data_IF_127695307296
#
_entry.id   IF_127695307296
#
_cell.length_a   1.000
_cell.length_b   1.000
_cell.length_c   1.000
_cell.angle_alpha   90.00
_cell.angle_beta   90.00
_cell.angle_gamma   90.00
#
_symmetry.space_group_name_H-M   'P 1'
#
loop_
_entity.id
_entity.type
_entity.pdbx_description
1 polymer ?
#
# COMPACT_ATOMS: atom_id res chain seq x y z
N UNK A 1 4.93 15.05 -1.16
CA UNK A 1 6.31 14.98 -0.30
C UNK A 1 6.19 15.06 1.26
N UNK A 2 5.90 15.70 1.58
CA UNK A 2 5.96 16.56 3.49
C UNK A 2 4.73 15.40 3.59
N UNK A 3 3.34 14.99 3.04
CA UNK A 3 2.47 13.97 3.42
C UNK A 3 3.21 12.87 4.22
N UNK A 4 3.38 12.00 2.85
CA UNK A 4 3.89 10.72 3.65
C UNK A 4 4.54 10.53 4.16
N UNK A 5 6.09 11.71 4.71
CA UNK A 5 6.87 11.16 5.87
C UNK A 5 6.10 11.69 7.10
N UNK A 6 5.15 12.92 7.36
CA UNK A 6 4.17 12.86 8.45
C UNK A 6 3.72 11.90 8.94
N UNK A 7 3.55 10.69 8.13
CA UNK A 7 2.39 9.98 8.23
C UNK A 7 3.96 8.40 8.64
N UNK A 8 5.05 8.48 8.63
CA UNK A 8 6.02 7.70 8.73
C UNK A 8 6.52 7.09 7.51
N UNK A 9 5.73 7.45 6.52
CA UNK A 9 6.30 6.81 5.03
C UNK A 9 7.75 7.35 4.81
N UNK A 10 8.34 6.56 4.70
CA UNK A 10 9.86 6.29 4.11
C UNK A 10 10.24 6.43 3.06
N UNK A 11 11.16 6.92 2.25
CA UNK A 11 11.44 7.03 0.31
C UNK A 11 12.82 5.50 0.69
N UNK A 12 13.17 5.52 2.06
CA UNK A 12 14.69 4.53 1.91
C UNK A 12 14.23 3.35 2.20
N UNK A 13 12.99 2.75 1.76
CA UNK A 13 12.21 1.07 1.89
C UNK A 13 11.69 1.16 1.02
N UNK A 14 11.17 0.37 0.53
CA UNK A 14 10.12 -0.82 -0.52
C UNK A 14 9.04 0.01 0.22
N UNK A 15 7.91 0.17 -0.54
CA UNK A 15 6.73 1.23 0.03
C UNK A 15 5.48 -0.31 -1.05
N UNK A 16 4.91 -0.71 0.01
CA UNK A 16 3.96 -1.82 -0.69
C UNK A 16 2.46 -0.90 0.04
N UNK A 17 2.17 -0.72 -1.27
CA UNK A 17 0.20 0.11 -0.92
C UNK A 17 -0.54 -1.15 -1.03
N UNK A 18 -1.85 -0.98 -0.57
CA UNK A 18 -2.94 -1.56 -0.10
C UNK A 18 -4.13 -1.29 0.13
N UNK A 19 -5.38 -1.71 -0.14
CA UNK A 19 -6.80 -1.25 0.33
C UNK A 19 -7.55 -2.35 0.23
N UNK A 20 -9.10 -2.38 0.22
CA UNK A 20 -10.12 -3.17 -0.09
C UNK A 20 -9.76 -4.02 -0.97
N UNK A 21 -9.50 -3.68 -2.65
CA UNK A 21 -10.02 -4.15 -3.80
C UNK A 21 -8.63 -3.82 -4.97
N UNK A 22 -7.48 -3.39 -4.23
CA UNK A 22 -6.45 -2.56 -5.08
C UNK A 22 -6.40 -1.47 -5.51
N UNK A 23 -7.65 -0.74 -5.98
CA UNK A 23 -8.26 -0.29 -6.81
C UNK A 23 -7.51 1.37 -6.29
N UNK A 24 -8.43 1.60 -5.39
CA UNK A 24 -7.86 2.96 -4.64
C UNK A 24 -6.10 3.29 -4.32
N UNK A 25 -5.43 1.91 -4.11
CA UNK A 25 -4.29 1.88 -3.57
C UNK A 25 -3.27 1.93 -4.73
N UNK A 26 -3.48 1.70 -6.48
CA UNK A 26 -2.96 2.16 -7.21
C UNK A 26 -2.75 3.47 -7.87
N UNK A 27 -3.82 4.49 -7.22
CA UNK A 27 -3.99 5.97 -7.25
C UNK A 27 -2.41 6.62 -6.52
N UNK A 28 -2.41 5.75 -4.95
CA UNK A 28 -1.28 5.91 -4.29
C UNK A 28 0.06 5.79 -4.94
N UNK A 29 0.13 4.57 -5.58
CA UNK A 29 1.65 4.32 -6.60
C UNK A 29 1.79 5.22 -7.75
N UNK A 30 0.51 5.58 -8.24
CA UNK A 30 0.83 6.25 -9.46
C UNK A 30 1.21 7.66 -8.86
N UNK A 31 0.70 8.27 -7.39
CA UNK A 31 1.09 9.71 -6.65
C UNK A 31 2.38 9.18 -6.85
N UNK A 32 3.50 8.07 -5.94
CA UNK A 32 4.66 7.90 -5.75
C UNK A 32 5.13 7.78 -7.31
N UNK A 33 5.07 7.04 -7.99
CA UNK A 33 5.74 7.27 -9.36
C UNK A 33 6.04 8.23 -9.89
N UNK A 34 5.02 9.36 -9.93
CA UNK A 34 5.25 10.76 -10.24
C UNK A 34 6.48 11.58 -9.50
N UNK A 35 6.71 11.17 -8.19
CA UNK A 35 7.42 11.78 -7.25
C UNK A 35 9.43 10.75 -7.20
N UNK A 36 9.21 10.38 -8.73
CA UNK A 36 10.40 9.55 -9.33
C UNK A 36 10.47 8.58 -7.58
N UNK A 37 10.19 8.36 -6.55
CA UNK A 37 10.12 6.95 -5.81
C UNK A 37 10.27 6.45 -6.46
N UNK A 38 11.61 5.52 -6.05
CA UNK A 38 12.07 4.21 -6.26
C UNK A 38 11.20 3.03 -5.08
N UNK A 39 10.85 1.82 -6.02
CA UNK A 39 10.60 0.47 -5.18
C UNK A 39 9.42 0.72 -4.70
N UNK A 40 8.41 0.68 -5.42
CA UNK A 40 7.01 1.17 -4.92
C UNK A 40 5.93 0.09 -5.72
N UNK A 41 5.64 -0.89 -4.99
CA UNK A 41 4.78 -2.31 -5.24
C UNK A 41 3.01 -1.55 -4.75
N UNK A 42 2.11 -2.67 -6.24
CA UNK A 42 0.93 -2.95 -5.66
C UNK A 42 0.41 -3.83 -4.79
N UNK A 43 0.24 -4.14 -3.36
CA UNK A 43 -0.60 -5.72 -3.23
C UNK A 43 -1.94 -5.72 -4.07
N UNK A 44 -2.19 -6.26 -4.68
CA UNK A 44 -3.18 -6.06 -5.90
C UNK A 44 -4.18 -7.07 -5.09
N UNK A 45 -4.04 -8.15 -4.76
CA UNK A 45 -4.68 -9.16 -3.82
C UNK A 45 -5.83 -8.30 -2.81
N UNK A 46 -4.88 -7.37 -2.25
CA UNK A 46 -5.57 -6.30 -1.10
C UNK A 46 -6.36 -7.23 -0.22
N UNK A 47 -7.05 -6.38 0.73
CA UNK A 47 -7.98 -7.42 1.86
C UNK A 47 -8.59 -7.76 1.34
N UNK A 48 -9.09 -8.19 0.17
CA UNK A 48 -10.28 -9.00 -0.65
C UNK A 48 -9.55 -10.92 -0.70
N UNK A 49 -8.46 -10.64 -1.11
CA UNK A 49 -7.23 -11.78 -0.77
C UNK A 49 -6.98 -12.14 0.76
N UNK A 50 -6.64 -11.32 1.41
CA UNK A 50 -6.08 -11.62 2.69
C UNK A 50 -7.15 -11.72 3.82
N UNK A 51 -8.60 -10.58 3.36
CA UNK A 51 -9.48 -11.37 4.68
C UNK A 51 -10.34 -12.18 3.91
N UNK A 52 -10.12 -13.09 2.63
CA UNK A 52 -10.93 -14.29 2.16
C UNK A 52 -10.08 -15.15 2.44
N UNK A 53 -8.99 -15.53 3.15
CA UNK A 53 -8.10 -16.53 3.95
C UNK A 53 -8.09 -16.65 5.19
N UNK A 54 -8.72 -18.15 5.98
CA UNK A 54 -8.59 -17.80 7.11
C UNK A 54 -7.52 -18.59 7.81
N UNK A 55 -6.36 -18.90 6.92
CA UNK A 55 -5.00 -19.12 7.66
C UNK A 55 -4.46 -17.63 8.11
N UNK A 56 -4.23 -16.57 7.64
CA UNK A 56 -4.10 -15.59 8.55
C UNK A 56 -4.28 -14.68 9.64
N UNK A 57 -3.11 -13.90 10.23
CA UNK A 57 -3.69 -13.07 11.28
C UNK A 57 -4.51 -11.74 10.57
N UNK A 58 -5.94 -11.47 11.54
CA UNK A 58 -6.72 -10.18 11.38
C UNK A 58 -6.68 -10.00 12.69
N UNK A 59 -6.68 -8.95 12.87
CA UNK A 59 -6.75 -7.94 13.65
C UNK A 59 -8.52 -7.41 13.96
N UNK A 60 -9.30 -7.87 15.04
CA UNK A 60 -10.61 -7.24 14.91
C UNK A 60 -10.70 -6.15 15.23
N UNK A 61 -12.05 -5.45 14.47
CA UNK A 61 -12.35 -4.25 14.58
C UNK A 61 -12.53 -3.57 15.89
#
# INVERSE_FOLDING_TARGET
MRFFFSHGVSFDRPIIASCGSGVTAAVVVLALATLDVPDVTLYDGAWSEWGARTDLPVEPA
#
